data_IF_974373248623
#
_entry.id   IF_974373248623
#
_cell.length_a   1.000
_cell.length_b   1.000
_cell.length_c   1.000
_cell.angle_alpha   90.00
_cell.angle_beta   90.00
_cell.angle_gamma   90.00
#
_symmetry.space_group_name_H-M   'P 1'
#
loop_
_entity.id
_entity.type
_entity.pdbx_description
1 polymer ?
#
# COMPACT_ATOMS: atom_id res chain seq x y z
N UNK A 1 13.69 22.24 -0.97
CA UNK A 1 12.54 21.33 -0.47
C UNK A 1 13.15 20.09 -0.23
N UNK A 2 13.36 18.90 -1.00
CA UNK A 2 13.75 17.65 -0.80
C UNK A 2 14.96 17.24 -0.02
N UNK A 3 15.98 18.22 0.23
CA UNK A 3 17.23 18.18 1.20
C UNK A 3 16.81 18.39 2.80
N UNK A 4 15.59 19.26 2.99
CA UNK A 4 15.08 19.72 4.22
C UNK A 4 13.90 18.17 4.27
N UNK A 5 13.12 17.67 3.46
CA UNK A 5 12.43 16.59 4.21
C UNK A 5 13.48 15.49 4.20
N UNK A 6 14.98 15.08 3.37
CA UNK A 6 15.52 14.24 3.53
C UNK A 6 15.95 13.83 5.28
N UNK A 7 16.59 14.91 5.84
CA UNK A 7 16.76 15.11 7.34
C UNK A 7 15.64 15.11 8.13
N UNK A 8 14.51 15.44 8.17
CA UNK A 8 13.67 15.00 8.88
C UNK A 8 13.08 14.05 8.99
N UNK A 9 12.71 13.13 7.59
CA UNK A 9 12.75 12.11 7.58
C UNK A 9 14.39 11.02 8.22
N UNK A 10 15.08 11.32 8.06
CA UNK A 10 16.59 10.43 8.88
C UNK A 10 16.24 10.94 10.67
N UNK A 11 16.06 11.65 10.49
CA UNK A 11 15.48 11.73 12.27
C UNK A 11 14.42 10.87 12.96
N UNK A 12 13.17 11.08 11.80
CA UNK A 12 12.19 9.94 11.78
C UNK A 12 11.77 8.54 12.23
N UNK A 13 12.88 8.03 10.75
CA UNK A 13 13.09 6.83 10.93
C UNK A 13 13.97 6.30 12.09
N UNK A 14 15.08 7.51 12.36
CA UNK A 14 15.79 6.80 13.66
C UNK A 14 15.29 6.57 14.86
N UNK A 15 14.13 7.45 15.07
CA UNK A 15 13.36 7.53 16.86
C UNK A 15 12.46 6.14 16.18
N UNK A 16 11.90 6.15 15.19
CA UNK A 16 10.88 4.96 14.65
C UNK A 16 11.56 3.21 15.07
N UNK A 17 12.85 3.56 14.58
CA UNK A 17 13.78 1.95 14.84
C UNK A 17 14.40 2.07 15.59
N UNK A 18 14.70 2.94 16.47
CA UNK A 18 15.21 3.17 17.68
C UNK A 18 14.43 1.79 19.19
N UNK A 19 13.82 1.21 19.09
CA UNK A 19 13.17 0.36 19.78
C UNK A 19 13.63 -1.10 19.40
N UNK A 20 13.38 -2.14 20.18
CA UNK A 20 13.86 -3.33 20.20
C UNK A 20 15.53 -3.71 20.50
N UNK A 21 15.28 -4.97 19.87
CA UNK A 21 16.92 -5.34 19.71
C UNK A 21 17.70 -5.02 18.54
N UNK A 22 19.35 -4.98 18.76
CA UNK A 22 20.00 -4.76 17.41
C UNK A 22 19.53 -5.77 16.06
N UNK A 23 18.71 -6.83 16.04
CA UNK A 23 18.47 -7.66 14.91
C UNK A 23 17.10 -6.36 13.69
N UNK A 24 16.27 -6.49 15.17
CA UNK A 24 14.63 -5.71 15.08
C UNK A 24 14.85 -4.37 14.17
N UNK A 25 16.37 -3.72 14.82
CA UNK A 25 16.33 -1.96 14.59
C UNK A 25 16.97 -2.40 13.20
N UNK A 26 17.73 -3.12 12.90
CA UNK A 26 18.48 -3.77 11.69
C UNK A 26 17.79 -3.24 10.46
N UNK A 27 16.73 -4.75 10.79
CA UNK A 27 15.76 -4.79 9.90
C UNK A 27 14.83 -3.40 9.34
N UNK A 28 14.39 -2.85 10.59
CA UNK A 28 13.53 -1.73 10.19
C UNK A 28 14.35 -0.44 9.58
N UNK A 29 15.56 -0.36 10.09
CA UNK A 29 15.98 0.33 9.30
C UNK A 29 16.59 0.40 7.41
N UNK A 30 16.47 -1.05 7.09
CA UNK A 30 16.49 -1.36 6.10
C UNK A 30 15.28 -1.66 5.41
N UNK A 31 14.68 -1.79 5.99
CA UNK A 31 13.06 -1.46 5.22
C UNK A 31 12.48 -0.36 5.17
N UNK A 32 12.94 0.53 5.69
CA UNK A 32 12.62 2.29 5.80
C UNK A 32 13.47 2.78 4.91
N UNK A 33 14.40 2.25 4.72
CA UNK A 33 15.70 2.89 3.60
C UNK A 33 15.23 2.21 1.98
N UNK A 34 14.75 1.00 2.29
CA UNK A 34 14.82 0.52 1.07
C UNK A 34 13.43 1.11 0.22
N UNK A 35 12.64 1.23 1.05
CA UNK A 35 11.33 1.85 0.54
C UNK A 35 11.53 3.42 0.25
N UNK A 36 12.08 4.34 0.70
CA UNK A 36 12.51 5.29 0.47
C UNK A 36 13.63 5.63 -0.56
N UNK A 37 14.30 4.94 -0.60
CA UNK A 37 14.89 4.56 -1.73
C UNK A 37 13.82 4.54 -3.35
N UNK A 38 12.92 3.62 -3.27
CA UNK A 38 12.17 3.43 -4.20
C UNK A 38 11.72 4.88 -4.83
N UNK A 39 10.79 5.33 -3.96
CA UNK A 39 10.24 6.51 -3.32
C UNK A 39 11.06 7.76 -4.08
N UNK A 40 12.80 8.10 -3.70
CA UNK A 40 12.98 8.88 -4.25
C UNK A 40 14.05 8.82 -5.40
N UNK A 41 13.86 7.35 -6.14
CA UNK A 41 14.50 7.09 -7.50
C UNK A 41 13.14 7.06 -8.21
N UNK A 42 11.83 7.25 -8.03
CA UNK A 42 10.30 7.11 -8.53
C UNK A 42 10.58 5.96 -9.80
N UNK A 43 10.94 4.88 -8.86
CA UNK A 43 10.78 3.60 -9.64
C UNK A 43 10.17 2.47 -9.10
N UNK A 44 9.32 1.66 -9.91
CA UNK A 44 8.85 0.63 -9.85
C UNK A 44 9.76 -0.60 -9.08
N UNK A 45 9.01 -1.37 -8.52
CA UNK A 45 9.62 -2.71 -7.85
C UNK A 45 9.94 -3.32 -8.98
N UNK A 46 8.52 -3.76 -9.72
CA UNK A 46 8.44 -4.23 -11.18
C UNK A 46 8.09 -4.15 -11.94
N UNK A 47 8.37 -4.61 -13.65
CA UNK A 47 7.42 -3.79 -14.81
C UNK A 47 8.75 -2.69 -15.63
N UNK A 48 8.41 -2.73 -17.17
CA UNK A 48 9.74 -2.12 -17.65
C UNK A 48 9.77 -0.55 -17.54
N UNK A 49 8.18 0.04 -17.25
CA UNK A 49 8.32 1.49 -16.87
C UNK A 49 7.04 1.54 -17.13
N UNK A 50 6.31 3.12 -17.13
CA UNK A 50 5.31 3.25 -17.54
C UNK A 50 4.72 4.16 -19.07
N UNK A 51 6.17 4.51 -19.20
CA UNK A 51 6.53 5.22 -20.59
C UNK A 51 6.86 6.61 -19.96
N UNK A 52 5.70 7.32 -18.96
CA UNK A 52 5.75 8.34 -18.90
C UNK A 52 6.49 8.73 -17.84
N UNK A 53 7.32 10.51 -17.34
CA UNK A 53 8.28 10.36 -16.22
C UNK A 53 7.73 10.58 -14.80
N UNK A 54 7.76 9.37 -14.23
CA UNK A 54 7.55 9.93 -12.90
C UNK A 54 8.88 10.46 -11.93
N UNK A 55 8.45 11.38 -10.88
CA UNK A 55 9.19 12.14 -10.09
C UNK A 55 9.25 11.69 -8.52
N UNK A 56 9.87 11.98 -7.52
CA UNK A 56 9.13 11.67 -6.27
C UNK A 56 8.98 13.22 -5.54
N UNK A 57 8.15 12.41 -4.88
CA UNK A 57 7.28 13.99 -4.00
C UNK A 57 7.68 13.58 -1.86
N UNK A 58 7.74 14.13 -1.21
CA UNK A 58 7.30 14.01 0.25
C UNK A 58 7.19 15.44 0.63
N UNK A 59 6.17 15.55 1.66
CA UNK A 59 5.50 16.77 2.65
C UNK A 59 6.44 15.93 3.98
N UNK A 60 6.59 16.28 4.95
CA UNK A 60 6.80 16.21 6.55
C UNK A 60 6.78 17.54 6.95
N UNK A 61 6.02 17.25 8.11
CA UNK A 61 5.48 18.04 9.53
C UNK A 61 5.79 17.51 10.75
N UNK A 62 6.80 18.23 11.52
CA UNK A 62 6.61 17.42 12.63
C UNK A 62 6.31 18.75 13.92
N UNK A 63 5.75 19.03 14.79
CA UNK A 63 5.64 19.81 15.85
C UNK A 63 6.86 19.99 16.75
N UNK A 64 6.73 20.89 17.38
CA UNK A 64 7.79 21.52 18.28
C UNK A 64 7.99 20.92 19.32
N UNK A 65 7.04 20.20 19.48
CA UNK A 65 6.83 19.30 20.58
C UNK A 65 6.85 17.83 20.06
N UNK A 66 8.12 16.31 20.47
CA UNK A 66 8.12 15.13 19.69
C UNK A 66 6.73 14.39 19.97
N UNK A 67 5.71 14.61 20.32
CA UNK A 67 4.35 14.20 20.31
C UNK A 67 3.43 14.85 18.60
N UNK A 68 3.73 14.71 17.77
CA UNK A 68 3.44 15.13 16.56
C UNK A 68 4.34 15.45 15.26
N UNK A 69 3.86 14.20 14.34
CA UNK A 69 5.02 13.80 13.18
C UNK A 69 3.42 13.55 11.95
N UNK A 70 3.60 14.33 11.06
CA UNK A 70 2.87 13.69 9.55
C UNK A 70 4.13 13.90 8.56
N UNK A 71 4.18 12.54 8.05
CA UNK A 71 5.12 12.37 6.94
C UNK A 71 3.94 11.69 5.64
N UNK A 72 3.87 12.28 4.41
CA UNK A 72 3.50 11.54 3.28
C UNK A 72 4.83 11.99 2.71
N UNK A 73 5.10 10.64 1.42
CA UNK A 73 6.07 10.23 0.87
C UNK A 73 5.85 9.41 -0.49
N UNK A 74 5.71 9.90 -1.77
CA UNK A 74 5.63 9.16 -3.26
C UNK A 74 5.92 9.51 -4.50
N UNK A 75 5.14 8.63 -5.46
CA UNK A 75 5.79 9.39 -6.73
C UNK A 75 4.42 10.16 -7.02
N UNK A 76 4.58 10.60 -8.42
CA UNK A 76 3.58 11.21 -9.28
C UNK A 76 4.19 11.55 -11.00
N UNK A 77 3.35 11.65 -11.72
CA UNK A 77 4.04 12.02 -13.02
C UNK A 77 4.35 13.43 -12.62
N UNK A 78 5.61 13.83 -13.83
CA UNK A 78 6.14 15.18 -13.55
C UNK A 78 5.45 15.86 -14.54
N UNK A 79 4.93 15.24 -15.79
CA UNK A 79 3.85 16.07 -16.42
C UNK A 79 2.95 15.12 -17.36
N UNK A 80 1.42 14.84 -16.27
CA UNK A 80 0.72 14.36 -16.48
C UNK A 80 -0.01 14.28 -18.12
N UNK A 81 0.00 13.46 -19.03
CA UNK A 81 -0.20 13.80 -20.66
C UNK A 81 -2.16 12.91 -21.06
N UNK A 82 -1.52 11.82 -20.26
CA UNK A 82 -2.63 10.30 -20.49
C UNK A 82 -3.36 10.85 -18.95
N UNK A 83 -4.98 10.02 -19.79
CA UNK A 83 -6.22 9.90 -18.67
C UNK A 83 -5.89 9.17 -17.50
N UNK A 84 -5.11 8.30 -17.27
CA UNK A 84 -4.64 7.60 -16.49
C UNK A 84 -3.44 8.22 -15.53
N UNK A 85 -2.60 9.19 -16.36
CA UNK A 85 -1.42 9.87 -15.59
C UNK A 85 -1.89 11.34 -14.92
N UNK A 86 -3.12 11.50 -15.19
CA UNK A 86 -3.80 12.83 -14.62
C UNK A 86 -4.64 12.05 -13.54
N UNK A 87 -5.46 10.97 -13.53
CA UNK A 87 -6.53 10.19 -13.04
C UNK A 87 -5.29 9.69 -11.27
N UNK A 88 -4.10 9.16 -12.01
CA UNK A 88 -3.03 9.02 -10.72
C UNK A 88 -2.38 9.78 -9.93
N UNK A 89 -2.19 11.20 -10.55
CA UNK A 89 -2.06 12.55 -9.92
C UNK A 89 -3.20 12.51 -8.99
N UNK A 90 -3.67 13.03 -9.56
CA UNK A 90 -5.23 13.20 -9.06
C UNK A 90 -5.28 12.51 -7.29
N UNK A 91 -5.03 10.99 -7.81
CA UNK A 91 -5.64 10.00 -6.53
C UNK A 91 -4.61 10.36 -5.28
N UNK A 92 -3.64 10.75 -6.20
CA UNK A 92 -1.83 11.19 -5.54
C UNK A 92 -2.50 12.37 -4.45
N UNK A 93 -2.66 13.30 -4.77
CA UNK A 93 -3.07 14.74 -4.35
C UNK A 93 -4.40 14.72 -3.36
N UNK A 94 -5.76 13.90 -3.83
CA UNK A 94 -6.29 13.84 -2.75
C UNK A 94 -6.05 12.76 -1.23
N UNK A 95 -4.56 11.71 -1.47
CA UNK A 95 -4.35 11.39 -0.49
C UNK A 95 -3.53 12.63 0.27
N UNK A 96 -3.13 13.62 -0.29
CA UNK A 96 -2.17 14.94 0.43
C UNK A 96 -2.88 15.39 1.13
N UNK A 97 -4.48 15.74 0.54
CA UNK A 97 -5.11 16.89 0.92
C UNK A 97 -5.85 16.55 2.65
N UNK A 98 -5.93 14.52 2.23
CA UNK A 98 -6.34 13.87 3.63
C UNK A 98 -5.53 13.66 4.60
N UNK A 99 -4.16 13.80 4.16
CA UNK A 99 -3.21 13.80 5.21
C UNK A 99 -3.28 15.12 6.17
N UNK A 100 -3.09 14.57 7.68
CA UNK A 100 -3.68 15.73 9.07
C UNK A 100 -2.74 16.72 9.11
N UNK A 101 -1.97 17.36 7.61
CA UNK A 101 -0.79 18.98 8.21
C UNK A 101 -1.39 19.80 8.53
N UNK A 102 -2.77 20.27 8.91
CA UNK A 102 -3.13 21.00 9.39
C UNK A 102 -3.86 21.39 10.58
N UNK A 103 -4.54 19.65 10.83
CA UNK A 103 -4.88 19.50 12.06
C UNK A 103 -4.14 20.14 13.58
N UNK A 104 -5.78 20.76 14.09
CA UNK A 104 -5.20 21.14 15.59
C UNK A 104 -5.50 20.09 16.13
N UNK A 105 -4.07 19.52 16.35
CA UNK A 105 -4.36 18.32 17.54
C UNK A 105 -4.83 19.42 18.80
N UNK A 106 -6.07 18.05 19.51
CA UNK A 106 -5.82 18.76 21.24
C UNK A 106 -4.72 17.71 21.82
N UNK A 107 -3.84 18.30 21.97
CA UNK A 107 -2.67 17.25 22.65
C UNK A 107 -2.89 17.06 24.07
N UNK A 108 -4.05 17.76 24.55
CA UNK A 108 -4.61 17.55 25.67
C UNK A 108 -5.46 16.14 26.30
N UNK A 109 -5.87 15.86 24.98
CA UNK A 109 -6.91 14.74 25.22
C UNK A 109 -5.98 13.74 24.29
N UNK A 110 -4.78 13.66 23.31
CA UNK A 110 -4.68 12.86 22.46
C UNK A 110 -3.85 12.51 22.75
N UNK A 111 -2.50 13.77 23.52
CA UNK A 111 -0.88 13.04 23.49
C UNK A 111 -0.08 13.17 22.72
N UNK A 112 -0.66 12.45 21.21
CA UNK A 112 0.76 12.08 20.21
C UNK A 112 -0.08 11.89 18.91
N UNK A 113 0.45 12.65 17.81
CA UNK A 113 0.06 11.77 16.78
C UNK A 113 0.99 11.60 15.97
N UNK A 114 1.23 10.34 14.79
CA UNK A 114 2.24 10.12 14.40
C UNK A 114 1.42 10.09 12.92
N UNK A 115 1.51 10.38 11.75
CA UNK A 115 0.92 9.94 10.36
C UNK A 115 1.74 9.58 9.44
N UNK A 116 2.10 8.51 8.85
CA UNK A 116 3.08 8.15 7.90
C UNK A 116 2.31 7.73 6.79
N UNK A 117 2.52 8.23 5.58
CA UNK A 117 2.04 7.42 4.42
C UNK A 117 3.12 7.72 3.19
N UNK A 118 3.11 6.14 2.62
CA UNK A 118 4.13 6.19 1.67
C UNK A 118 3.12 5.54 0.60
N UNK A 119 3.27 5.82 -0.80
CA UNK A 119 3.08 5.66 -2.10
C UNK A 119 3.97 4.95 -2.57
N UNK A 120 4.48 3.23 -2.98
CA UNK A 120 5.71 2.75 -3.78
C UNK A 120 4.90 2.20 -4.95
N UNK A 121 5.60 2.44 -6.21
CA UNK A 121 5.39 1.61 -7.17
C UNK A 121 5.50 0.09 -7.30
N UNK A 122 4.28 -0.98 -7.08
CA UNK A 122 5.03 -2.07 -7.15
C UNK A 122 4.78 -2.41 -8.83
N UNK A 123 4.14 -2.33 -9.98
CA UNK A 123 4.80 -2.36 -10.67
C UNK A 123 4.14 -0.90 -11.86
N UNK A 124 5.16 -0.87 -12.92
CA UNK A 124 4.84 0.01 -13.84
C UNK A 124 4.83 -0.10 -15.57
N UNK A 125 4.15 -0.33 -16.10
CA UNK A 125 4.21 -0.63 -17.76
C UNK A 125 3.33 0.66 -18.44
N UNK A 126 3.62 0.44 -19.82
CA UNK A 126 2.45 1.09 -20.69
C UNK A 126 1.11 1.43 -20.56
N UNK A 127 0.44 -0.49 -19.83
CA UNK A 127 -0.66 -0.47 -19.93
C UNK A 127 -1.38 -0.45 -18.60
N UNK A 128 -0.20 -0.62 -17.29
CA UNK A 128 -0.95 -0.40 -15.96
C UNK A 128 0.41 -0.12 -15.05
N UNK A 129 0.04 0.95 -14.31
CA UNK A 129 0.84 1.46 -13.00
C UNK A 129 0.18 1.33 -11.83
N UNK A 130 0.01 0.52 -11.36
CA UNK A 130 0.13 -0.35 -9.92
C UNK A 130 1.07 0.34 -8.88
N UNK A 131 0.41 1.20 -7.58
CA UNK A 131 0.98 1.85 -6.56
C UNK A 131 0.59 1.13 -5.10
N UNK A 132 1.25 0.70 -4.46
CA UNK A 132 0.61 0.45 -2.71
C UNK A 132 0.92 1.78 -2.10
N UNK A 133 -0.43 2.01 -1.29
CA UNK A 133 -0.46 3.40 -0.54
C UNK A 133 -0.83 2.45 0.85
N UNK A 134 0.59 2.49 1.97
CA UNK A 134 0.74 2.11 3.22
C UNK A 134 0.61 3.66 4.03
N UNK A 135 0.26 3.43 4.64
CA UNK A 135 -0.97 4.33 6.05
C UNK A 135 -0.16 3.77 7.15
N UNK A 136 0.30 4.47 8.44
CA UNK A 136 0.70 3.99 9.74
C UNK A 136 0.39 5.55 10.36
N UNK A 137 -1.10 4.84 10.89
CA UNK A 137 -1.56 6.23 11.86
C UNK A 137 -1.63 5.48 13.36
N UNK A 138 -1.23 6.94 14.39
CA UNK A 138 -0.82 6.36 15.97
C UNK A 138 -1.78 7.79 16.43
N UNK A 139 -3.03 7.76 16.79
CA UNK A 139 -3.45 8.80 17.79
C UNK A 139 -3.46 8.87 18.86
N UNK A 140 -2.56 8.32 20.11
CA UNK A 140 -2.75 8.09 21.42
C UNK A 140 -3.21 6.30 21.92
N UNK A 141 -3.26 5.89 22.77
CA UNK A 141 -3.82 4.86 23.34
C UNK A 141 -2.51 3.16 22.80
N UNK A 142 -3.19 2.51 23.23
CA UNK A 142 -2.53 1.25 23.03
C UNK A 142 -0.84 0.92 21.88
N UNK A 143 -1.68 1.51 20.76
CA UNK A 143 -0.93 1.06 19.64
C UNK A 143 -1.66 1.87 18.38
N UNK A 144 -0.40 2.34 17.21
CA UNK A 144 -1.18 2.96 16.10
C UNK A 144 -1.53 1.44 15.90
N UNK A 145 -2.10 1.87 13.89
CA UNK A 145 -2.44 0.96 13.54
C UNK A 145 -2.08 1.15 11.34
N UNK A 146 -2.09 0.36 10.88
CA UNK A 146 -1.48 0.22 9.65
C UNK A 146 -2.53 -0.27 8.55
N UNK A 147 -2.79 0.76 7.82
CA UNK A 147 -3.77 0.46 6.64
C UNK A 147 -3.38 0.53 5.40
N UNK A 148 -3.80 -0.75 4.58
CA UNK A 148 -3.42 -1.00 2.93
C UNK A 148 -4.40 -0.08 1.68
N UNK A 149 -4.01 0.49 1.40
CA UNK A 149 -4.60 0.59 -0.13
C UNK A 149 -3.96 0.90 -1.30
N UNK A 150 -5.07 0.58 -2.55
CA UNK A 150 -4.01 0.66 -3.77
C UNK A 150 -4.22 1.81 -4.88
N UNK A 151 -3.95 2.60 -5.68
CA UNK A 151 -3.92 3.25 -6.55
C UNK A 151 -3.69 1.75 -7.91
N UNK A 152 -4.53 1.75 -8.84
CA UNK A 152 -4.58 1.19 -9.96
C UNK A 152 -4.81 1.91 -11.38
N UNK A 153 -4.39 2.53 -12.04
CA UNK A 153 -4.27 3.12 -13.21
C UNK A 153 -4.13 2.34 -14.71
N UNK A 154 -4.51 2.51 -15.98
CA UNK A 154 -4.02 2.39 -17.30
C UNK A 154 -3.67 3.84 -17.79
N UNK A 155 -2.04 4.07 -18.22
CA UNK A 155 -1.80 5.55 -18.29
C UNK A 155 -2.84 6.02 -19.56
N UNK A 156 -3.45 5.11 -20.58
CA UNK A 156 -4.33 5.17 -21.37
C UNK A 156 -5.91 6.07 -21.34
N UNK A 157 -6.27 4.62 -20.68
CA UNK A 157 -7.73 4.61 -20.58
C UNK A 157 -8.31 5.28 -18.68
N UNK A 158 -7.16 5.91 -17.86
CA UNK A 158 -7.53 5.97 -16.69
C UNK A 158 -7.93 4.84 -15.63
N UNK A 159 -8.33 5.34 -14.14
CA UNK A 159 -8.63 4.10 -13.22
C UNK A 159 -8.88 2.62 -13.79
N UNK A 160 -8.25 1.88 -13.13
CA UNK A 160 -8.99 0.21 -13.37
C UNK A 160 -9.76 0.11 -12.27
N UNK A 161 -11.11 -0.73 -12.73
CA UNK A 161 -11.81 -1.18 -12.17
C UNK A 161 -12.16 -2.20 -12.19
N UNK A 162 -12.46 -3.14 -10.96
CA UNK A 162 -12.99 -5.12 -11.21
C UNK A 162 -13.17 -5.19 -12.53
N UNK A 163 -14.57 -4.47 -13.05
CA UNK A 163 -15.58 -4.75 -14.05
C UNK A 163 -14.69 -4.55 -15.27
N UNK A 164 -13.51 -3.63 -15.67
CA UNK A 164 -12.78 -3.55 -16.41
C UNK A 164 -11.55 -4.82 -16.65
N UNK A 165 -11.47 -5.60 -15.81
CA UNK A 165 -10.28 -6.72 -15.89
C UNK A 165 -11.38 -7.73 -15.72
N UNK A 166 -12.24 -7.86 -15.42
CA UNK A 166 -13.11 -9.57 -14.45
C UNK A 166 -14.62 -9.24 -14.85
N UNK A 167 -15.43 -10.60 -15.11
CA UNK A 167 -16.61 -10.98 -15.10
C UNK A 167 -16.98 -10.79 -13.32
N UNK A 168 -18.82 -11.01 -13.49
CA UNK A 168 -18.76 -10.98 -11.75
C UNK A 168 -18.69 -12.53 -11.61
N UNK A 169 -18.24 -13.39 -12.38
CA UNK A 169 -18.54 -14.57 -11.88
C UNK A 169 -17.12 -14.93 -11.33
N UNK A 170 -16.15 -13.75 -11.93
CA UNK A 170 -14.66 -14.52 -11.30
C UNK A 170 -14.49 -13.88 -10.22
N UNK A 171 -15.33 -13.32 -9.31
CA UNK A 171 -14.99 -12.56 -8.11
C UNK A 171 -15.24 -14.01 -7.30
N UNK A 172 -16.07 -14.84 -7.08
CA UNK A 172 -16.15 -16.17 -6.13
C UNK A 172 -14.90 -16.98 -6.52
N UNK A 173 -14.65 -17.37 -7.76
CA UNK A 173 -13.32 -17.83 -7.49
C UNK A 173 -11.80 -17.31 -7.43
N UNK A 174 -11.76 -16.18 -7.41
CA UNK A 174 -10.22 -14.89 -6.96
C UNK A 174 -10.33 -15.17 -5.88
N UNK A 175 -11.38 -14.82 -4.78
CA UNK A 175 -12.06 -15.42 -3.43
C UNK A 175 -11.38 -16.47 -2.94
N UNK A 176 -12.14 -17.49 -3.69
CA UNK A 176 -11.55 -19.06 -3.20
C UNK A 176 -9.89 -19.13 -3.18
N UNK A 177 -9.41 -18.53 -4.60
CA UNK A 177 -8.09 -18.74 -4.60
C UNK A 177 -7.15 -18.15 -3.78
N UNK A 178 -7.59 -16.09 -3.63
CA UNK A 178 -7.04 -15.65 -2.68
C UNK A 178 -7.22 -16.49 -1.21
N UNK A 179 -8.54 -16.79 -0.43
CA UNK A 179 -8.63 -17.82 0.71
C UNK A 179 -6.97 -18.68 1.07
N UNK A 180 -6.96 -19.43 -0.30
CA UNK A 180 -5.60 -20.76 -0.04
C UNK A 180 -4.51 -20.10 -0.59
N UNK A 181 -3.98 -18.99 -0.47
CA UNK A 181 -2.94 -18.24 -1.10
C UNK A 181 -2.41 -17.25 0.03
N UNK A 182 -3.12 -17.23 1.52
CA UNK A 182 -2.92 -15.91 2.06
C UNK A 182 -1.58 -16.53 3.04
N UNK A 183 -0.92 -15.23 3.23
CA UNK A 183 0.61 -14.97 3.25
C UNK A 183 0.31 -13.87 5.15
N UNK A 184 0.82 -14.35 6.13
CA UNK A 184 1.13 -13.21 6.62
C UNK A 184 2.44 -11.92 5.96
N UNK A 185 2.24 -10.82 6.79
CA UNK A 185 3.58 -10.17 5.83
C UNK A 185 4.73 -10.43 6.12
N UNK A 186 5.60 -10.82 4.69
CA UNK A 186 6.60 -10.78 4.81
C UNK A 186 6.79 -12.87 4.85
N UNK A 187 5.52 -13.65 5.04
CA UNK A 187 5.99 -14.57 5.41
C UNK A 187 6.38 -16.15 4.15
N UNK A 188 7.27 -16.56 4.27
CA UNK A 188 7.64 -17.27 3.18
C UNK A 188 6.04 -18.87 3.00
N UNK A 189 5.63 -18.67 3.79
CA UNK A 189 4.53 -20.30 3.92
C UNK A 189 2.81 -19.25 3.86
N UNK A 190 2.40 -20.09 3.15
CA UNK A 190 0.86 -19.53 3.30
C UNK A 190 0.14 -20.00 4.78
N UNK A 191 -0.71 -19.47 5.09
CA UNK A 191 -1.59 -19.29 6.38
C UNK A 191 -2.52 -20.97 6.19
N UNK A 192 -2.33 -21.66 6.87
CA UNK A 192 -3.05 -23.22 6.60
C UNK A 192 -4.89 -23.37 7.15
N UNK A 193 -5.40 -24.18 6.65
CA UNK A 193 -6.83 -23.89 6.88
C UNK A 193 -7.11 -23.81 8.11
N UNK A 194 -6.34 -24.67 9.03
CA UNK A 194 -6.36 -25.04 11.02
C UNK A 194 -5.99 -23.72 11.59
N UNK A 195 -5.05 -22.95 10.94
CA UNK A 195 -4.26 -21.64 11.75
C UNK A 195 -5.21 -20.59 11.19
N UNK A 196 -5.98 -20.58 10.33
CA UNK A 196 -7.27 -19.83 9.61
C UNK A 196 -8.31 -20.10 10.80
N UNK A 197 -8.64 -21.31 11.06
CA UNK A 197 -9.88 -21.66 11.88
C UNK A 197 -9.69 -21.31 13.09
N UNK A 198 -8.62 -21.25 13.38
CA UNK A 198 -8.00 -20.73 15.35
C UNK A 198 -8.10 -19.16 15.37
N UNK A 199 -7.41 -18.23 14.40
CA UNK A 199 -7.15 -17.30 14.80
C UNK A 199 -8.12 -16.21 13.32
N UNK A 200 -8.71 -16.20 13.06
CA UNK A 200 -9.32 -15.23 11.77
C UNK A 200 -10.47 -15.25 12.09
N UNK A 201 -11.36 -13.85 12.48
CA UNK A 201 -12.31 -13.56 12.48
C UNK A 201 -13.51 -14.96 11.99
N UNK A 202 -14.57 -15.06 12.47
CA UNK A 202 -15.74 -15.63 11.81
C UNK A 202 -16.28 -15.17 10.13
N UNK A 203 -16.33 -14.28 10.49
CA UNK A 203 -16.98 -13.45 8.37
C UNK A 203 -15.73 -13.15 7.66
N UNK A 204 -14.19 -13.62 8.08
CA UNK A 204 -13.16 -13.71 7.28
C UNK A 204 -13.25 -13.82 5.42
N UNK A 205 -14.42 -14.45 5.57
CA UNK A 205 -14.42 -15.30 3.79
C UNK A 205 -15.17 -14.03 3.32
N UNK A 206 -16.16 -13.39 4.05
CA UNK A 206 -16.95 -12.09 3.39
C UNK A 206 -16.09 -10.98 3.27
N UNK A 207 -15.49 -10.76 3.98
CA UNK A 207 -14.19 -9.42 3.72
C UNK A 207 -12.96 -9.73 2.26
N UNK A 208 -12.65 -11.54 2.43
CA UNK A 208 -11.84 -11.75 1.31
C UNK A 208 -12.67 -11.59 0.13
N UNK A 209 -14.14 -12.29 -0.11
CA UNK A 209 -14.81 -11.76 -0.92
C UNK A 209 -14.80 -10.43 -1.80
N UNK A 210 -15.44 -9.50 -0.40
CA UNK A 210 -15.64 -8.25 -0.91
C UNK A 210 -14.16 -7.37 -1.43
N UNK A 211 -12.90 -7.86 -0.65
CA UNK A 211 -11.41 -7.25 -1.02
C UNK A 211 -11.44 -7.86 -2.67
N UNK A 212 -11.73 -9.13 -3.19
CA UNK A 212 -11.65 -9.61 -4.11
C UNK A 212 -12.95 -9.30 -5.39
N UNK A 213 -13.55 -8.44 -4.49
CA UNK A 213 -14.05 -7.68 -6.39
C UNK A 213 -13.32 -5.70 -5.85
N UNK A 214 -12.34 -5.50 -5.20
CA UNK A 214 -12.31 -4.07 -4.89
C UNK A 214 -10.97 -3.73 -5.65
N UNK A 215 -10.54 -3.30 -6.47
CA UNK A 215 -9.28 -3.18 -6.99
C UNK A 215 -8.15 -2.13 -5.86
N UNK A 216 -9.06 -1.41 -5.19
CA UNK A 216 -8.66 -0.85 -3.99
C UNK A 216 -7.21 -1.34 -3.28
N UNK A 217 -7.94 -2.79 -2.91
CA UNK A 217 -7.40 -3.73 -1.82
C UNK A 217 -6.12 -4.15 -2.67
N UNK A 218 -6.00 -4.06 -4.25
CA UNK A 218 -4.91 -4.93 -4.82
C UNK A 218 -3.66 -4.13 -5.16
N UNK A 219 -2.93 -4.84 -5.45
CA UNK A 219 -1.55 -3.90 -5.94
C UNK A 219 -1.09 -5.56 -7.18
N UNK A 220 -0.77 -5.25 -8.25
CA UNK A 220 0.12 -5.73 -9.42
C UNK A 220 1.37 -5.89 -8.95
N UNK A 221 2.55 -6.58 -9.84
CA UNK A 221 3.47 -6.78 -10.02
C UNK A 221 3.82 -7.86 -11.14
N UNK A 222 4.87 -8.32 -11.64
CA UNK A 222 5.28 -9.49 -12.53
C UNK A 222 4.82 -10.19 -12.42
N UNK A 223 4.51 -10.85 -11.52
CA UNK A 223 4.43 -12.33 -10.64
C UNK A 223 2.81 -12.45 -11.13
N UNK A 224 1.95 -11.60 -10.64
CA UNK A 224 0.56 -11.42 -10.42
C UNK A 224 -0.20 -10.23 -10.04
N UNK A 225 -1.30 -10.44 -8.91
CA UNK A 225 -1.45 -9.79 -8.01
C UNK A 225 -1.25 -9.70 -6.63
N UNK A 226 -1.18 -8.76 -5.27
CA UNK A 226 -1.18 -9.51 -4.21
C UNK A 226 -2.66 -8.36 -3.60
N UNK A 227 -3.28 -9.46 -2.98
CA UNK A 227 -4.77 -8.62 -2.32
C UNK A 227 -4.05 -8.08 -0.93
N UNK A 228 -4.49 -6.99 -0.44
CA UNK A 228 -3.73 -6.27 0.74
C UNK A 228 -5.02 -6.57 1.98
N UNK A 229 -4.97 -6.55 3.11
CA UNK A 229 -5.17 -6.80 4.57
C UNK A 229 -4.56 -6.47 5.53
N UNK A 230 -5.32 -5.13 6.12
CA UNK A 230 -4.91 -4.14 7.13
C UNK A 230 -5.22 -5.37 8.33
N UNK A 231 -4.25 -4.72 9.61
CA UNK A 231 -4.69 -5.38 11.00
C UNK A 231 -6.28 -5.37 11.22
N UNK A 232 -6.70 -6.39 11.65
CA UNK A 232 -8.34 -6.33 12.12
C UNK A 232 -9.19 -6.53 10.84
N UNK A 233 -8.85 -7.22 9.83
CA UNK A 233 -10.05 -7.08 8.77
C UNK A 233 -9.42 -8.18 8.91
N UNK A 234 -9.02 -9.51 9.06
CA UNK A 234 -8.90 -10.97 8.99
C UNK A 234 -8.83 -11.37 10.36
N UNK A 235 -8.51 -11.25 11.30
CA UNK A 235 -8.17 -11.74 12.79
C UNK A 235 -7.43 -10.63 13.59
N UNK A 236 -7.39 -10.82 14.94
CA UNK A 236 -6.61 -10.12 15.69
C UNK A 236 -5.68 -9.10 15.48
N UNK A 237 -5.57 -7.48 16.07
CA UNK A 237 -4.22 -7.02 16.01
C UNK A 237 -2.96 -7.62 16.03
N UNK A 238 -2.49 -8.76 16.55
CA UNK A 238 -1.59 -9.39 17.42
C UNK A 238 -1.33 -10.46 15.84
N UNK A 239 -2.34 -10.67 15.02
CA UNK A 239 -1.95 -11.23 14.08
C UNK A 239 -0.88 -11.06 12.51
N UNK A 240 -0.92 -9.29 13.00
CA UNK A 240 -0.50 -8.46 12.06
C UNK A 240 -1.51 -8.27 11.09
N UNK A 241 -1.05 -8.11 9.64
CA UNK A 241 -1.57 -7.89 8.43
C UNK A 241 -1.19 -8.81 7.24
N UNK A 242 -1.99 -9.08 6.79
CA UNK A 242 -2.13 -10.21 5.43
C UNK A 242 -2.22 -9.73 3.78
N UNK A 243 -1.54 -10.43 3.33
CA UNK A 243 -1.87 -10.73 1.94
C UNK A 243 -2.27 -12.07 0.89
N UNK A 244 -3.38 -11.86 0.10
CA UNK A 244 -3.15 -13.12 -0.77
C UNK A 244 -2.48 -12.82 -2.06
N UNK A 245 -1.53 -13.59 -2.64
CA UNK A 245 -0.65 -13.86 -3.65
C UNK A 245 -1.27 -14.25 -4.53
N UNK A 246 -2.15 -13.80 -5.86
CA UNK A 246 -3.14 -14.35 -7.34
C UNK A 246 -1.58 -14.62 -7.92
N UNK A 247 -0.93 -15.57 -8.75
CA UNK A 247 -0.69 -15.56 -10.28
C UNK A 247 -1.06 -14.89 -11.26
N UNK A 248 0.06 -14.87 -11.80
CA UNK A 248 -0.68 -14.60 -13.44
C UNK A 248 -1.26 -15.17 -14.08
N UNK A 249 -1.09 -16.27 -14.08
CA UNK A 249 -1.61 -17.43 -14.98
C UNK A 249 -3.37 -17.17 -14.81
N UNK A 250 -3.97 -17.23 -13.13
CA UNK A 250 -4.21 -17.29 -13.13
C UNK A 250 -5.75 -16.31 -13.37
N UNK A 251 -4.82 -15.02 -13.28
CA UNK A 251 -5.32 -13.84 -13.20
C UNK A 251 -6.00 -13.49 -14.98
N UNK A 252 -4.99 -14.30 -15.76
CA UNK A 252 -5.21 -14.35 -17.38
C UNK A 252 -6.15 -15.33 -17.38
N UNK A 253 -6.51 -16.34 -16.78
CA UNK A 253 -7.53 -17.36 -17.08
C UNK A 253 -9.10 -16.87 -16.93
N UNK A 254 -8.83 -16.08 -16.18
CA UNK A 254 -10.29 -15.00 -15.16
C UNK A 254 -10.18 -14.27 -15.91
N UNK A 255 -9.88 -13.78 -16.92
CA UNK A 255 -9.85 -11.87 -16.90
C UNK A 255 -10.67 -11.92 -18.87
N UNK A 256 -11.11 -10.56 -18.74
CA UNK A 256 -11.89 -10.81 -20.01
C UNK A 256 -10.63 -10.30 -21.07
N UNK A 257 -10.79 -10.69 -22.49
CA UNK A 257 -9.78 -10.72 -23.36
C UNK A 257 -9.14 -8.49 -23.38
N UNK A 258 -8.40 -8.38 -23.98
CA UNK A 258 -8.05 -6.92 -24.11
C UNK A 258 -7.82 -6.24 -22.29
N UNK A 259 -7.88 -7.14 -21.71
CA UNK A 259 -7.09 -6.34 -20.20
C UNK A 259 -6.10 -5.72 -20.21
N UNK A 260 -5.65 -5.09 -18.98
CA UNK A 260 -4.27 -4.14 -18.87
C UNK A 260 -3.87 -5.21 -17.35
N UNK A 261 -3.55 -6.25 -17.21
CA UNK A 261 -2.62 -7.43 -16.79
C UNK A 261 -1.19 -7.23 -17.01
N UNK A 262 -0.64 -7.31 -16.10
CA UNK A 262 0.96 -7.37 -16.03
C UNK A 262 1.50 -8.25 -17.54
N UNK A 263 2.63 -8.02 -18.32
CA UNK A 263 2.75 -8.17 -19.05
C UNK A 263 4.19 -9.04 -19.28
#
# INVERSE_FOLDING_TARGET
MLRQNQRAWLKMRDARCGYGNDAERVACLLQQTTRRTLIIAAKAKTGPGSGGAMVPFARVQAGSKAAYEVEIAGVRFAAPAGVGEISFNKQVDDLVKQAPFTEKIDFETSGQLSYNQSITLEYAAPNLVSALVQTWRYDGGAHGNTFFSAINVSPETGELTYEALFSAEAKAELAAACENRLYGLDADKAVSKAQRNEMFFPEYGKTILTAAGNLSSWTFNADGARVHFSPYELAPYAAGSFECRLPLSLLRDLSKAGNHLPQ
#
